data_IF_550807063241
#
_entry.id   IF_550807063241
#
_cell.length_a   1.000
_cell.length_b   1.000
_cell.length_c   1.000
_cell.angle_alpha   90.00
_cell.angle_beta   90.00
_cell.angle_gamma   90.00
#
_symmetry.space_group_name_H-M   'P 1'
#
loop_
_entity.id
_entity.type
_entity.pdbx_description
1 polymer ?
#
# COMPACT_ATOMS: atom_id res chain seq x y z
N UNK A 1 18.09 11.32 -7.08
CA UNK A 1 18.47 11.90 -8.08
C UNK A 1 18.39 10.73 -9.16
N UNK A 2 18.16 11.79 -10.26
CA UNK A 2 18.18 10.75 -12.03
C UNK A 2 18.71 9.89 -12.12
N UNK A 3 18.17 8.54 -12.49
CA UNK A 3 18.67 7.21 -12.79
C UNK A 3 19.05 6.26 -11.29
N UNK A 4 18.73 7.23 -10.47
CA UNK A 4 19.16 6.23 -9.22
C UNK A 4 17.65 4.71 -9.12
N UNK A 5 18.15 3.88 -8.22
CA UNK A 5 17.20 2.86 -8.39
C UNK A 5 16.01 3.26 -6.95
N UNK A 6 14.75 2.94 -7.19
CA UNK A 6 13.88 2.88 -5.80
C UNK A 6 13.18 1.16 -5.59
N UNK A 7 13.57 0.53 -4.69
CA UNK A 7 13.06 -0.64 -4.84
C UNK A 7 11.94 -0.54 -4.06
N UNK A 8 10.52 -0.81 -5.12
CA UNK A 8 9.24 -0.84 -4.45
C UNK A 8 8.63 -2.19 -4.84
N UNK A 9 7.43 -2.66 -4.01
CA UNK A 9 6.54 -4.02 -4.03
C UNK A 9 5.80 -3.73 -5.96
N UNK A 10 5.79 -5.04 -6.31
CA UNK A 10 5.59 -5.28 -7.66
C UNK A 10 3.11 -4.96 -7.15
N UNK A 11 3.26 -4.97 -6.21
CA UNK A 11 1.44 -5.06 -6.04
C UNK A 11 1.43 -3.42 -5.04
N UNK A 12 0.83 -2.77 -5.78
CA UNK A 12 0.82 -1.53 -5.16
C UNK A 12 -0.13 -0.65 -6.51
N UNK A 13 -0.82 0.56 -5.82
CA UNK A 13 -1.44 1.25 -6.67
C UNK A 13 -0.13 1.91 -7.49
N UNK A 14 -0.82 2.62 -8.48
CA UNK A 14 0.47 3.14 -9.87
C UNK A 14 0.60 4.59 -9.47
N UNK A 15 0.46 5.19 -8.03
CA UNK A 15 0.60 6.21 -7.68
C UNK A 15 2.22 6.35 -6.88
N UNK A 16 2.47 5.09 -6.32
CA UNK A 16 3.77 5.03 -5.75
C UNK A 16 4.45 4.90 -6.71
N UNK A 17 4.93 4.18 -7.57
CA UNK A 17 5.92 4.20 -8.64
C UNK A 17 6.02 5.75 -9.60
N UNK A 18 4.37 6.12 -9.82
CA UNK A 18 4.51 7.62 -10.38
C UNK A 18 5.43 8.57 -9.54
N UNK A 19 5.70 8.41 -8.25
CA UNK A 19 6.37 9.30 -7.70
C UNK A 19 7.80 9.42 -8.20
N UNK A 20 7.95 7.78 -7.64
CA UNK A 20 9.77 7.77 -8.20
C UNK A 20 10.08 8.14 -9.64
N UNK A 21 8.99 8.01 -10.49
CA UNK A 21 9.71 8.28 -12.16
C UNK A 21 9.37 10.25 -12.13
N UNK A 22 8.68 10.47 -11.67
CA UNK A 22 8.74 12.61 -11.71
C UNK A 22 9.42 12.65 -10.96
N UNK A 23 10.70 12.27 -10.01
CA UNK A 23 12.31 12.68 -10.02
C UNK A 23 12.79 11.83 -11.04
N UNK A 24 12.67 11.50 -12.08
CA UNK A 24 13.55 10.92 -12.98
C UNK A 24 14.23 9.98 -12.31
N UNK A 25 13.78 9.08 -11.54
CA UNK A 25 14.28 7.60 -10.88
C UNK A 25 13.49 6.64 -11.09
N UNK A 26 14.52 5.71 -11.22
CA UNK A 26 13.67 4.22 -11.96
C UNK A 26 13.27 3.29 -10.43
N UNK A 27 12.02 2.61 -10.89
CA UNK A 27 11.52 2.04 -10.22
C UNK A 27 12.55 0.30 -10.55
N UNK A 28 12.74 0.03 -9.41
CA UNK A 28 13.24 -1.72 -9.39
C UNK A 28 12.07 -2.56 -8.18
N UNK A 29 11.44 -3.08 -9.32
CA UNK A 29 9.64 -3.81 -8.76
C UNK A 29 10.54 -4.90 -8.12
N UNK A 30 10.17 -5.00 -6.76
CA UNK A 30 10.42 -6.69 -5.63
C UNK A 30 9.15 -7.20 -5.58
N UNK A 31 8.99 -8.54 -5.61
CA UNK A 31 7.79 -9.31 -5.32
C UNK A 31 7.48 -9.48 -4.30
N UNK A 32 6.46 -10.14 -4.24
CA UNK A 32 5.56 -9.94 -2.56
C UNK A 32 5.61 -11.43 -2.05
N UNK A 33 5.20 -11.41 -0.63
CA UNK A 33 4.93 -12.46 -0.06
C UNK A 33 3.80 -12.90 -0.37
N UNK A 34 3.80 -14.57 -0.28
CA UNK A 34 2.60 -15.16 -0.80
C UNK A 34 1.62 -15.11 0.07
N UNK A 35 1.73 -15.23 1.44
CA UNK A 35 1.03 -14.81 3.01
C UNK A 35 0.60 -13.98 2.79
N UNK A 36 1.85 -12.69 3.18
CA UNK A 36 0.66 -11.76 3.73
C UNK A 36 0.95 -10.78 2.57
N UNK A 37 1.23 -11.32 1.21
CA UNK A 37 1.32 -10.10 0.02
C UNK A 37 1.51 -8.69 0.33
N UNK A 38 2.72 -8.45 0.97
CA UNK A 38 3.53 -7.36 1.63
C UNK A 38 4.75 -7.65 0.86
N UNK A 39 5.91 -6.57 0.77
CA UNK A 39 6.95 -6.79 -0.04
C UNK A 39 7.77 -7.73 0.53
N UNK A 40 8.07 -8.85 -0.07
CA UNK A 40 9.18 -9.99 0.63
C UNK A 40 10.31 -9.21 0.88
N UNK A 41 10.56 -9.57 1.98
CA UNK A 41 11.80 -9.07 2.64
C UNK A 41 12.81 -10.27 2.63
N UNK A 42 12.83 -11.56 2.43
CA UNK A 42 13.66 -12.48 2.45
C UNK A 42 14.20 -12.88 0.84
N UNK A 43 13.15 -12.15 0.00
CA UNK A 43 13.86 -11.78 -1.58
C UNK A 43 14.65 -10.93 -1.75
N UNK A 44 14.35 -9.47 -0.77
CA UNK A 44 14.73 -8.08 -0.59
C UNK A 44 16.60 -8.48 -0.23
N UNK A 45 16.60 -9.09 1.12
CA UNK A 45 17.90 -9.52 1.53
C UNK A 45 18.58 -10.26 0.85
N UNK A 46 18.40 -11.33 -0.26
CA UNK A 46 18.71 -12.01 -1.14
C UNK A 46 19.09 -11.48 -2.17
N UNK A 47 18.44 -10.35 -2.45
CA UNK A 47 18.72 -9.73 -3.68
C UNK A 47 19.64 -8.23 -3.45
N UNK A 48 19.81 -8.17 -2.34
CA UNK A 48 20.72 -7.06 -1.98
C UNK A 48 22.24 -7.75 -1.61
N UNK A 49 22.24 -8.55 -1.26
CA UNK A 49 23.10 -9.79 -0.73
C UNK A 49 24.28 -10.24 -1.69
N UNK A 50 23.24 -10.34 -2.98
CA UNK A 50 24.25 -11.12 -4.07
C UNK A 50 24.41 -9.62 -4.96
N UNK A 51 23.18 -8.97 -5.75
CA UNK A 51 23.40 -8.58 -6.09
C UNK A 51 24.18 -6.95 -6.14
N UNK A 52 24.31 -6.57 -5.33
CA UNK A 52 24.61 -5.62 -4.59
C UNK A 52 26.05 -5.03 -3.90
N UNK A 53 26.79 -4.01 -4.00
CA UNK A 53 28.19 -3.73 -3.37
C UNK A 53 27.71 -2.41 -2.91
N UNK A 54 28.46 -2.37 -1.70
CA UNK A 54 28.61 -1.14 -0.81
C UNK A 54 30.05 -0.16 -1.02
N UNK A 55 29.93 1.11 -1.37
CA UNK A 55 30.80 1.95 -1.81
C UNK A 55 30.61 2.91 -0.87
N UNK A 56 31.39 3.51 0.06
CA UNK A 56 31.26 4.31 0.82
C UNK A 56 30.02 4.94 1.62
N UNK A 57 29.38 3.62 2.48
CA UNK A 57 28.36 3.36 2.75
C UNK A 57 27.03 3.82 2.00
N UNK A 58 27.08 3.67 0.34
CA UNK A 58 26.49 3.52 -0.53
C UNK A 58 25.80 2.02 -1.11
N UNK A 59 25.00 2.07 -0.80
CA UNK A 59 24.81 0.72 -2.05
C UNK A 59 23.90 1.00 -3.52
N UNK A 60 25.31 0.48 -4.38
CA UNK A 60 25.16 0.23 -5.61
C UNK A 60 24.44 -1.11 -6.30
N UNK A 61 23.99 -1.38 -7.78
CA UNK A 61 23.57 -2.49 -8.28
C UNK A 61 24.45 -2.62 -9.27
N UNK A 62 25.16 -4.30 -8.99
CA UNK A 62 26.62 -4.62 -9.45
C UNK A 62 26.90 -4.36 -10.77
N UNK A 63 25.50 -5.13 -11.63
CA UNK A 63 25.00 -4.98 -13.10
C UNK A 63 25.56 -3.41 -13.81
N UNK A 64 24.53 -2.06 -13.08
CA UNK A 64 25.07 -1.07 -14.01
C UNK A 64 25.55 0.24 -13.21
N UNK A 65 25.85 -0.12 -12.12
CA UNK A 65 26.55 0.93 -10.92
C UNK A 65 24.89 1.71 -10.37
N UNK A 66 24.24 1.57 -10.78
CA UNK A 66 23.29 2.44 -10.41
C UNK A 66 23.26 2.51 -8.87
N UNK A 67 22.65 3.55 -7.99
CA UNK A 67 22.83 3.67 -7.00
C UNK A 67 21.52 3.61 -6.27
N UNK A 68 21.31 2.43 -5.70
CA UNK A 68 19.81 2.08 -4.86
C UNK A 68 19.75 3.36 -3.62
N UNK A 69 18.96 4.12 -3.49
CA UNK A 69 18.48 5.13 -3.24
C UNK A 69 17.27 5.17 -2.32
N UNK A 70 16.65 4.10 -2.05
CA UNK A 70 15.37 4.42 -1.05
C UNK A 70 14.77 2.60 -1.15
N UNK A 71 14.52 2.21 0.20
CA UNK A 71 13.38 1.74 -0.22
C UNK A 71 12.24 1.92 -0.07
N UNK A 72 11.11 1.93 -0.45
CA UNK A 72 9.79 2.39 -0.47
C UNK A 72 8.85 0.66 -0.06
N UNK A 73 8.68 1.05 0.90
CA UNK A 73 7.52 -0.64 1.08
C UNK A 73 5.95 0.38 1.20
N UNK A 74 5.18 -0.53 0.64
CA UNK A 74 3.91 -0.16 0.60
C UNK A 74 3.02 -1.46 1.66
N UNK A 75 2.25 -0.42 3.18
CA UNK A 75 1.61 -1.28 3.56
C UNK A 75 0.31 -1.81 2.64
N UNK A 76 0.93 -2.42 2.38
CA UNK A 76 -0.68 -2.92 0.96
C UNK A 76 -1.81 -3.10 1.93
N UNK A 77 -3.00 -2.87 1.47
CA UNK A 77 -4.53 -3.50 2.29
C UNK A 77 -5.04 -2.73 3.67
N UNK A 78 -3.71 -1.92 3.79
CA UNK A 78 -4.15 -1.32 5.86
C UNK A 78 -2.96 -2.96 6.76
N UNK A 79 -2.54 -3.64 5.84
CA UNK A 79 -1.41 -4.32 6.60
C UNK A 79 -0.28 -4.21 6.11
N UNK A 80 1.04 -4.18 7.45
CA UNK A 80 2.24 -3.25 7.34
C UNK A 80 3.48 -4.89 6.63
N UNK A 81 4.10 -4.34 6.21
CA UNK A 81 5.62 -4.78 5.58
C UNK A 81 6.03 -5.26 7.22
N UNK A 82 6.88 -6.53 6.96
CA UNK A 82 7.90 -6.94 8.13
C UNK A 82 9.03 -5.61 8.51
N UNK A 83 8.49 -4.87 9.28
CA UNK A 83 9.69 -3.91 9.12
C UNK A 83 10.94 -3.96 10.05
N UNK A 84 10.53 -5.17 11.00
CA UNK A 84 11.75 -4.99 11.32
C UNK A 84 13.09 -5.67 10.80
N UNK A 85 12.60 -6.82 9.98
CA UNK A 85 13.84 -7.35 8.82
C UNK A 85 13.76 -6.22 7.98
N UNK A 86 12.76 -5.22 7.67
CA UNK A 86 13.40 -4.11 6.66
C UNK A 86 14.15 -3.24 6.98
N UNK A 87 14.02 -2.78 8.24
CA UNK A 87 15.13 -1.68 9.23
C UNK A 87 16.28 -2.65 9.47
N UNK A 88 16.55 -4.04 9.62
CA UNK A 88 18.21 -4.64 9.48
C UNK A 88 18.38 -4.23 8.09
N UNK A 89 17.42 -4.42 7.41
CA UNK A 89 18.72 -4.32 6.24
C UNK A 89 18.51 -3.01 5.20
N UNK A 90 17.63 -2.05 6.26
CA UNK A 90 17.56 -1.06 5.64
C UNK A 90 19.39 -0.21 6.02
N UNK A 91 19.16 -0.66 7.52
CA UNK A 91 20.74 0.05 8.20
C UNK A 91 22.36 -1.04 7.82
N UNK A 92 21.59 -2.33 7.30
CA UNK A 92 22.92 -3.04 6.34
C UNK A 92 23.21 -2.55 5.68
N UNK A 93 22.40 -2.03 4.68
CA UNK A 93 22.97 -1.68 3.43
C UNK A 93 22.88 -0.34 3.53
N UNK A 94 22.87 0.41 4.18
CA UNK A 94 22.83 2.41 3.92
C UNK A 94 21.49 2.60 2.75
N UNK A 95 20.48 1.91 3.24
CA UNK A 95 19.04 1.99 2.28
C UNK A 95 18.42 2.89 3.04
N UNK A 96 18.27 4.27 2.83
CA UNK A 96 16.88 5.29 3.37
C UNK A 96 15.30 4.02 3.21
N UNK A 97 14.43 4.14 4.43
CA UNK A 97 13.08 3.55 3.89
C UNK A 97 12.39 4.81 3.69
N UNK A 98 11.30 4.88 2.74
CA UNK A 98 10.07 6.06 2.57
C UNK A 98 8.93 5.05 2.27
N UNK A 99 8.42 4.77 3.75
CA UNK A 99 6.96 4.09 4.01
C UNK A 99 5.62 5.02 2.85
N UNK A 100 5.40 4.23 2.32
CA UNK A 100 4.27 4.51 1.40
C UNK A 100 3.21 3.74 2.46
N UNK A 101 2.41 4.66 3.13
CA UNK A 101 1.06 3.98 4.42
C UNK A 101 0.14 4.96 4.24
N UNK A 102 0.05 5.31 2.76
CA UNK A 102 -1.43 5.67 2.13
C UNK A 102 -2.64 4.86 2.28
N UNK A 103 -2.48 3.86 2.39
CA UNK A 103 -3.21 2.23 2.77
C UNK A 103 -3.72 2.59 4.73
N UNK A 104 -2.49 2.72 5.33
CA UNK A 104 -2.26 2.03 6.49
C UNK A 104 -2.47 3.34 7.78
N UNK A 105 -3.11 4.21 7.51
CA UNK A 105 -3.17 5.17 9.09
C UNK A 105 -4.55 4.24 9.78
N UNK A 106 -3.59 4.06 11.16
CA UNK A 106 -4.33 3.64 11.95
C UNK A 106 -3.80 1.85 12.45
N UNK A 107 -2.53 1.64 11.32
CA UNK A 107 -2.29 0.20 11.32
C UNK A 107 -1.11 0.45 12.46
N UNK A 108 -0.40 -0.83 13.16
CA UNK A 108 0.44 -0.74 14.44
C UNK A 108 1.44 -1.63 14.09
N UNK A 109 2.95 -1.50 13.77
CA UNK A 109 3.65 -2.82 14.01
C UNK A 109 4.36 -2.59 15.25
N UNK A 110 4.78 -3.36 16.21
CA UNK A 110 4.96 -3.62 17.57
C UNK A 110 4.53 -2.55 18.30
N UNK A 111 3.61 -1.92 18.31
CA UNK A 111 3.30 -0.44 18.50
C UNK A 111 3.62 0.56 18.42
N UNK A 112 4.48 0.83 17.20
CA UNK A 112 4.55 1.76 16.72
C UNK A 112 3.74 1.76 15.00
N UNK A 113 3.23 3.27 14.84
CA UNK A 113 2.21 3.89 13.98
C UNK A 113 3.46 3.19 12.48
N UNK A 114 2.19 2.95 11.61
CA UNK A 114 2.62 3.12 10.13
C UNK A 114 3.55 4.32 10.12
N UNK A 115 4.37 4.50 9.07
CA UNK A 115 4.79 5.41 8.07
C UNK A 115 5.57 6.69 9.54
N UNK A 116 6.00 5.68 10.82
CA UNK A 116 6.75 6.41 11.49
C UNK A 116 7.97 5.37 12.03
N UNK A 117 8.03 4.57 11.13
CA UNK A 117 9.10 3.61 11.37
C UNK A 117 10.60 3.83 10.75
N UNK A 118 10.58 4.52 8.94
CA UNK A 118 11.40 4.68 7.97
C UNK A 118 11.81 6.29 8.37
N UNK A 119 12.54 6.56 7.59
CA UNK A 119 12.86 7.98 7.54
C UNK A 119 11.83 9.12 7.32
N UNK A 120 10.44 8.91 6.50
CA UNK A 120 9.64 9.31 6.41
C UNK A 120 8.09 8.15 6.26
N UNK A 121 6.65 9.00 6.10
CA UNK A 121 6.03 8.10 5.86
C UNK A 121 5.03 8.85 5.15
N UNK A 122 3.90 8.82 4.10
CA UNK A 122 3.41 9.16 3.75
C UNK A 122 1.75 8.71 3.91
N UNK A 123 0.56 9.20 4.02
CA UNK A 123 -0.43 9.18 4.33
C UNK A 123 -1.40 10.02 2.55
N UNK A 124 -2.51 9.37 2.82
CA UNK A 124 -3.77 9.60 1.93
C UNK A 124 -5.00 9.52 2.28
N UNK A 125 -5.20 10.83 1.97
CA UNK A 125 -6.76 11.52 2.90
C UNK A 125 -7.59 11.17 0.99
N UNK A 126 -7.46 10.55 0.39
CA UNK A 126 -8.18 10.26 -1.44
C UNK A 126 -9.67 9.75 -0.62
N UNK A 127 -10.82 10.25 -1.17
CA UNK A 127 -11.96 9.90 -1.10
C UNK A 127 -12.77 8.70 -0.53
N UNK A 128 -11.39 7.36 -1.17
CA UNK A 128 -11.87 6.00 -0.55
C UNK A 128 -10.90 4.79 0.44
N UNK A 129 -9.82 6.14 1.42
CA UNK A 129 -9.14 5.92 2.40
C UNK A 129 -10.44 5.65 3.70
N UNK A 130 -9.49 5.05 4.77
CA UNK A 130 -10.17 4.88 5.97
C UNK A 130 -10.69 6.11 6.61
N UNK A 131 -10.09 7.30 6.10
CA UNK A 131 -10.62 8.59 6.82
C UNK A 131 -10.26 9.72 5.51
N UNK A 132 -10.87 10.26 4.91
CA UNK A 132 -10.99 11.20 3.99
C UNK A 132 -11.00 12.60 3.75
N UNK A 133 -10.52 13.49 2.96
CA UNK A 133 -10.55 15.10 3.05
C UNK A 133 -10.81 15.37 1.45
N UNK A 134 -11.67 14.31 0.95
CA UNK A 134 -11.78 14.20 -0.41
C UNK A 134 -10.50 14.40 -1.35
N UNK A 135 -9.44 14.71 -0.46
CA UNK A 135 -8.11 14.87 -1.58
C UNK A 135 -7.37 15.28 -0.74
N UNK A 136 -5.56 15.16 -0.98
CA UNK A 136 -4.70 15.31 -0.06
C UNK A 136 -3.74 14.31 1.13
N UNK A 137 -3.20 14.83 1.56
CA UNK A 137 -2.33 13.75 2.18
C UNK A 137 -1.39 14.13 3.32
N UNK A 138 -0.39 13.22 3.60
CA UNK A 138 0.40 13.81 5.07
C UNK A 138 1.89 13.04 4.60
N UNK A 139 2.89 13.83 4.49
CA UNK A 139 4.10 13.31 4.93
C UNK A 139 4.50 13.47 6.32
N UNK A 140 5.36 12.80 6.99
CA UNK A 140 5.66 12.33 8.49
C UNK A 140 6.64 12.48 8.77
N UNK A 141 7.78 12.71 9.67
CA UNK A 141 9.38 12.43 9.48
C UNK A 141 9.73 12.82 10.97
N UNK A 142 10.76 12.52 11.93
CA UNK A 142 11.40 12.16 13.16
C UNK A 142 12.44 13.59 12.65
N UNK A 143 12.73 13.52 11.38
CA UNK A 143 13.72 14.14 11.25
C UNK A 143 13.32 15.71 10.51
N UNK A 144 13.65 16.76 11.64
CA UNK A 144 13.34 18.02 11.62
C UNK A 144 13.71 18.79 9.88
N UNK A 145 14.73 18.60 9.62
CA UNK A 145 15.54 19.23 8.20
C UNK A 145 14.73 18.43 7.30
N UNK A 146 14.41 17.49 7.01
CA UNK A 146 13.60 16.70 6.01
C UNK A 146 11.63 17.45 6.54
N UNK A 147 11.33 17.65 7.37
CA UNK A 147 9.96 18.13 7.53
C UNK A 147 10.13 19.64 7.03
N UNK A 148 11.24 20.69 7.61
CA UNK A 148 11.52 21.55 6.90
C UNK A 148 11.31 21.92 5.71
N UNK A 149 12.28 20.88 4.96
CA UNK A 149 11.88 21.18 3.30
C UNK A 149 11.01 20.47 2.71
N UNK A 150 10.28 19.46 3.20
CA UNK A 150 9.57 19.35 2.69
C UNK A 150 8.24 20.48 2.57
N UNK A 151 7.88 21.44 3.72
CA UNK A 151 7.39 22.21 3.83
C UNK A 151 7.34 23.28 2.77
N UNK A 152 8.72 23.49 2.72
CA UNK A 152 9.58 24.82 2.13
C UNK A 152 9.32 24.28 0.88
N UNK A 153 9.24 23.36 0.15
CA UNK A 153 8.41 23.07 -1.32
C UNK A 153 7.17 22.53 -1.43
N UNK A 154 6.32 22.41 -0.67
CA UNK A 154 5.37 22.49 -0.52
C UNK A 154 3.94 23.91 -0.32
N UNK A 155 5.13 24.86 -0.46
CA UNK A 155 4.55 25.87 -0.24
C UNK A 155 5.16 27.02 -1.59
N UNK A 156 5.39 26.45 -2.79
CA UNK A 156 6.04 26.80 -3.60
C UNK A 156 7.94 26.96 -3.61
N UNK A 157 8.65 26.67 -2.41
CA UNK A 157 9.32 27.45 -2.28
C UNK A 157 10.18 28.87 -1.75
N UNK A 158 9.25 29.30 -1.36
CA UNK A 158 8.90 30.64 -0.92
C UNK A 158 9.88 31.10 0.35
N UNK A 159 10.63 31.94 -0.28
CA UNK A 159 11.88 32.92 1.03
C UNK A 159 11.02 33.32 1.73
N UNK A 160 10.87 34.82 0.77
CA UNK A 160 10.29 35.82 1.49
C UNK A 160 8.44 36.16 0.66
N UNK A 161 7.60 35.98 1.79
CA UNK A 161 6.41 36.28 1.25
C UNK A 161 5.85 37.33 0.70
N UNK A 162 6.09 38.40 1.44
CA UNK A 162 6.26 40.14 0.88
C UNK A 162 6.13 39.93 -0.19
N UNK A 163 7.58 39.65 -0.73
CA UNK A 163 8.23 39.93 -2.04
C UNK A 163 7.66 39.19 -3.20
N UNK A 164 7.49 37.67 -2.43
CA UNK A 164 7.23 36.47 -3.45
C UNK A 164 8.18 36.10 -4.34
N UNK A 165 9.25 36.08 -3.23
CA UNK A 165 10.57 35.14 -3.30
C UNK A 165 10.43 34.35 -3.57
N UNK A 166 11.32 33.19 -4.49
CA UNK A 166 11.20 31.99 -4.47
C UNK A 166 12.45 31.53 -4.86
N UNK A 167 12.86 30.46 -3.97
CA UNK A 167 14.49 30.11 -4.55
C UNK A 167 15.09 28.68 -5.03
N UNK A 168 13.69 28.45 -5.66
CA UNK A 168 13.78 26.79 -6.69
C UNK A 168 12.47 26.98 -7.26
N UNK A 169 12.21 25.24 -7.52
CA UNK A 169 10.85 25.27 -8.33
C UNK A 169 10.65 24.05 -7.00
N UNK A 170 9.30 24.79 -6.21
CA UNK A 170 8.35 24.18 -5.68
C UNK A 170 7.28 23.84 -5.90
N UNK A 171 5.86 23.65 -5.37
CA UNK A 171 4.59 23.02 -5.52
C UNK A 171 3.79 23.65 -4.38
N UNK A 172 2.22 24.14 -5.39
CA UNK A 172 1.40 24.37 -4.24
C UNK A 172 0.36 22.66 -3.89
N UNK A 173 1.02 22.36 -3.00
CA UNK A 173 0.65 20.90 -2.33
C UNK A 173 0.20 21.22 -0.83
N UNK A 174 -0.29 22.55 -0.19
CA UNK A 174 -0.54 22.75 1.02
C UNK A 174 -2.05 22.38 0.68
N UNK A 175 -2.40 21.40 2.07
CA UNK A 175 -4.19 21.60 2.42
C UNK A 175 -4.75 23.07 2.63
N UNK A 176 -5.65 22.94 1.99
CA UNK A 176 -6.94 24.22 2.45
C UNK A 176 -7.38 24.00 3.42
N UNK A 177 -7.78 24.75 4.03
CA UNK A 177 -8.50 25.22 5.67
C UNK A 177 -9.61 24.10 5.41
N UNK A 178 -10.30 24.13 4.55
CA UNK A 178 -11.95 23.62 4.31
C UNK A 178 -11.62 21.85 4.60
N UNK A 179 -10.28 20.93 3.65
CA UNK A 179 -10.04 20.10 3.92
C UNK A 179 -9.26 19.26 5.18
N UNK A 180 -8.70 20.47 5.52
CA UNK A 180 -8.27 20.20 7.26
C UNK A 180 -9.02 20.05 7.80
N UNK A 181 -10.38 20.85 8.52
CA UNK A 181 -11.36 20.81 9.28
C UNK A 181 -12.09 19.90 8.83
N UNK A 182 -12.39 18.84 7.60
CA UNK A 182 -13.32 17.76 7.21
C UNK A 182 -11.80 16.70 7.70
N UNK A 183 -10.42 16.90 7.92
CA UNK A 183 -10.00 15.91 8.33
C UNK A 183 -9.71 15.99 9.69
N UNK A 184 -10.12 16.84 10.70
CA UNK A 184 -9.81 17.09 11.70
C UNK A 184 -11.02 16.24 12.26
N UNK A 185 -12.51 16.57 11.36
CA UNK A 185 -13.71 15.79 11.77
C UNK A 185 -13.72 14.18 12.01
N UNK A 186 -12.99 13.57 10.87
CA UNK A 186 -12.87 12.93 10.42
C UNK A 186 -11.73 11.94 11.41
N UNK A 187 -10.88 12.27 11.80
CA UNK A 187 -9.81 12.19 12.55
C UNK A 187 -10.55 11.60 14.35
N UNK A 188 -11.09 12.32 14.13
CA UNK A 188 -12.48 12.71 15.70
C UNK A 188 -12.60 11.27 15.95
N UNK A 189 -13.29 10.63 14.51
CA UNK A 189 -13.95 9.37 14.71
C UNK A 189 -13.35 8.31 14.30
N UNK A 190 -11.43 8.47 14.23
CA UNK A 190 -10.67 7.26 14.14
C UNK A 190 -11.00 5.80 14.57
N UNK A 191 -11.07 6.29 15.97
CA UNK A 191 -11.63 4.61 16.86
C UNK A 191 -12.55 4.20 16.48
N UNK A 192 -14.04 4.87 16.34
CA UNK A 192 -14.45 3.96 15.66
C UNK A 192 -14.62 3.25 14.15
N UNK A 193 -14.15 4.32 13.13
CA UNK A 193 -13.58 3.74 12.05
C UNK A 193 -13.17 2.35 11.95
N UNK A 194 -11.99 1.88 13.24
CA UNK A 194 -10.77 1.17 13.20
C UNK A 194 -11.78 -0.23 13.45
N UNK A 195 -12.14 0.13 14.85
CA UNK A 195 -13.09 -1.05 15.53
C UNK A 195 -14.15 -1.95 14.43
N UNK A 196 -14.93 -0.83 13.92
CA UNK A 196 -15.80 -1.35 12.77
C UNK A 196 -15.31 -2.11 11.69
N UNK A 197 -13.80 -1.38 10.96
CA UNK A 197 -13.15 -2.21 9.60
C UNK A 197 -12.73 -3.39 10.62
N UNK A 198 -12.11 -3.90 11.41
CA UNK A 198 -11.93 -4.88 12.28
C UNK A 198 -13.05 -5.66 12.83
N UNK A 199 -14.16 -5.18 12.77
CA UNK A 199 -15.44 -6.38 12.95
C UNK A 199 -16.22 -6.77 11.42
N UNK A 200 -16.12 -5.84 10.79
CA UNK A 200 -16.47 -6.18 9.27
C UNK A 200 -15.21 -7.79 8.87
N UNK A 201 -13.80 -7.35 8.93
CA UNK A 201 -12.82 -8.25 8.57
C UNK A 201 -13.09 -9.52 9.49
N UNK A 202 -13.47 -9.12 10.89
CA UNK A 202 -13.43 -10.63 11.63
C UNK A 202 -15.34 -11.70 11.28
N UNK A 203 -16.19 -10.67 10.96
CA UNK A 203 -16.82 -11.29 10.42
C UNK A 203 -16.75 -11.84 9.13
N UNK A 204 -16.51 -11.63 8.28
CA UNK A 204 -16.21 -12.04 6.85
C UNK A 204 -14.80 -13.36 6.89
N UNK A 205 -14.32 -13.26 8.01
CA UNK A 205 -13.13 -14.32 8.03
C UNK A 205 -13.76 -15.59 8.88
N UNK A 206 -14.92 -15.24 9.68
CA UNK A 206 -15.06 -16.78 10.39
C UNK A 206 -16.59 -17.31 9.59
N UNK A 207 -17.19 -16.44 8.94
CA UNK A 207 -18.17 -17.13 7.75
C UNK A 207 -17.78 -18.13 6.54
N UNK A 208 -16.62 -17.20 6.02
CA UNK A 208 -15.57 -18.30 4.98
C UNK A 208 -14.98 -19.79 5.74
N UNK A 209 -14.11 -19.33 6.63
CA UNK A 209 -13.83 -20.58 7.28
C UNK A 209 -14.54 -21.33 8.04
N UNK A 210 -16.12 -20.93 8.26
CA UNK A 210 -16.84 -22.11 8.65
C UNK A 210 -17.95 -22.62 7.38
N UNK A 211 -17.92 -22.00 6.07
CA UNK A 211 -18.78 -22.38 4.75
C UNK A 211 -18.12 -22.48 3.72
N UNK A 212 -16.85 -21.84 3.27
CA UNK A 212 -15.98 -21.69 2.10
C UNK A 212 -14.81 -21.75 2.32
N UNK A 213 -14.18 -22.72 3.49
CA UNK A 213 -12.54 -22.90 3.84
C UNK A 213 -11.62 -22.78 2.43
N UNK A 214 -12.10 -22.42 1.53
CA UNK A 214 -11.07 -22.70 0.09
C UNK A 214 -10.85 -21.02 0.41
N UNK A 215 -11.80 -19.84 -0.02
CA UNK A 215 -11.25 -18.89 0.38
C UNK A 215 -10.80 -18.61 1.76
N UNK A 216 -9.34 -17.52 0.70
CA UNK A 216 -8.42 -17.40 1.93
C UNK A 216 -7.87 -15.89 2.24
N UNK A 217 -8.23 -15.05 3.48
CA UNK A 217 -7.93 -13.46 3.59
C UNK A 217 -6.33 -13.36 3.62
N UNK A 218 -6.05 -12.31 3.63
CA UNK A 218 -4.73 -11.53 3.51
C UNK A 218 -4.63 -12.29 4.94
N UNK A 219 -3.22 -12.41 5.11
CA UNK A 219 -2.63 -13.11 6.37
C UNK A 219 -1.87 -11.60 6.92
N UNK A 220 -2.27 -11.16 8.24
CA UNK A 220 -1.62 -9.90 9.45
C UNK A 220 -0.39 -10.89 9.42
N UNK A 221 0.62 -9.66 9.00
CA UNK A 221 1.72 -9.72 9.29
C UNK A 221 2.30 -9.94 11.12
N UNK A 222 2.92 -10.58 11.19
CA UNK A 222 2.72 -11.05 13.09
C UNK A 222 3.77 -9.43 12.97
N UNK A 223 3.13 -9.67 14.72
CA UNK A 223 3.35 -8.47 15.40
C UNK A 223 2.34 -6.83 14.60
N UNK A 224 1.52 -7.12 13.82
CA UNK A 224 0.77 -5.73 12.95
C UNK A 224 -0.32 -6.09 13.54
N UNK A 225 -0.91 -4.60 13.84
CA UNK A 225 -2.44 -4.52 14.36
C UNK A 225 -3.22 -3.43 12.94
N UNK A 226 -4.09 -3.95 11.60
CA UNK A 226 -3.68 -3.73 10.70
C UNK A 226 -5.56 -2.70 10.37
N UNK A 227 -5.49 -2.40 9.99
CA UNK A 227 -6.54 -1.17 9.82
C UNK A 227 -7.75 -1.48 8.52
N UNK A 228 -7.71 -2.83 8.52
CA UNK A 228 -8.31 -3.43 6.94
C UNK A 228 -9.19 -2.77 6.82
N UNK A 229 -8.29 -1.24 5.43
CA UNK A 229 -8.86 -0.47 4.79
C UNK A 229 -9.71 -1.58 3.93
N UNK A 230 -9.27 -2.46 2.79
CA UNK A 230 -10.26 -3.17 2.14
C UNK A 230 -10.23 -4.97 2.84
N UNK A 231 -10.59 -5.28 2.61
CA UNK A 231 -10.77 -6.42 3.03
C UNK A 231 -11.02 -8.24 1.01
N UNK A 232 -10.06 -8.01 1.25
CA UNK A 232 -9.47 -8.78 0.09
C UNK A 232 -9.33 -10.35 0.18
N UNK A 233 -9.71 -10.83 -0.74
CA UNK A 233 -9.37 -12.66 -0.38
C UNK A 233 -9.19 -13.10 -1.65
N UNK A 234 -8.14 -14.44 -1.59
CA UNK A 234 -8.33 -15.27 -2.55
C UNK A 234 -8.82 -16.57 -2.53
N UNK A 235 -9.09 -16.13 -4.17
CA UNK A 235 -10.84 -17.26 -3.95
C UNK A 235 -10.66 -17.62 -5.86
N UNK A 236 -11.02 -18.75 -5.98
CA UNK A 236 -11.26 -19.15 -7.21
C UNK A 236 -12.56 -18.63 -8.62
N UNK A 237 -12.10 -18.62 -10.02
CA UNK A 237 -12.97 -17.78 -10.43
C UNK A 237 -13.45 -16.19 -10.39
N UNK A 238 -12.56 -15.63 -9.93
CA UNK A 238 -12.94 -14.25 -9.27
C UNK A 238 -13.69 -13.41 -10.07
N UNK A 239 -12.98 -13.39 -11.52
CA UNK A 239 -14.32 -12.32 -12.67
C UNK A 239 -15.54 -13.21 -12.89
N UNK A 240 -15.95 -14.25 -12.87
CA UNK A 240 -17.16 -15.09 -12.73
C UNK A 240 -18.02 -14.50 -11.42
N UNK A 241 -17.41 -14.81 -10.56
CA UNK A 241 -17.94 -14.13 -9.17
C UNK A 241 -18.47 -12.88 -8.96
N UNK A 242 -17.33 -11.80 -9.69
CA UNK A 242 -17.76 -10.44 -9.71
C UNK A 242 -18.56 -10.09 -10.86
N UNK A 243 -18.75 -10.81 -11.88
CA UNK A 243 -19.79 -10.57 -13.01
C UNK A 243 -21.19 -10.92 -11.98
N UNK A 244 -21.33 -12.20 -11.23
CA UNK A 244 -22.18 -12.12 -10.71
C UNK A 244 -22.85 -11.28 -9.38
N UNK A 245 -21.75 -11.39 -8.81
CA UNK A 245 -22.00 -10.19 -7.59
C UNK A 245 -22.66 -9.02 -7.80
N UNK A 246 -21.94 -8.29 -9.21
CA UNK A 246 -22.60 -7.20 -9.73
C UNK A 246 -23.97 -7.25 -10.18
N UNK A 247 -24.59 -8.62 -10.55
CA UNK A 247 -26.01 -8.46 -11.33
C UNK A 247 -27.06 -7.94 -9.57
N UNK A 248 -26.66 -8.73 -8.45
CA UNK A 248 -27.11 -8.45 -7.19
C UNK A 248 -27.11 -7.22 -6.90
N UNK A 249 -26.25 -6.20 -7.45
CA UNK A 249 -25.78 -4.73 -7.02
C UNK A 249 -24.80 -4.61 -5.83
N UNK A 250 -24.29 -5.92 -5.78
CA UNK A 250 -22.81 -5.67 -4.77
C UNK A 250 -21.92 -5.17 -5.23
N UNK A 251 -20.96 -4.24 -5.18
CA UNK A 251 -19.61 -3.77 -6.16
C UNK A 251 -18.49 -4.50 -5.18
N UNK A 252 -17.46 -5.49 -6.08
CA UNK A 252 -16.82 -5.96 -5.65
C UNK A 252 -15.77 -5.12 -6.42
N UNK A 253 -14.26 -4.91 -6.54
CA UNK A 253 -12.81 -4.50 -7.01
C UNK A 253 -11.57 -5.85 -7.28
N UNK A 254 -11.30 -5.94 -7.93
CA UNK A 254 -9.81 -7.25 -8.08
C UNK A 254 -9.05 -6.07 -7.65
N UNK A 255 -7.41 -6.76 -7.19
CA UNK A 255 -6.68 -6.50 -6.84
C UNK A 255 -5.80 -5.90 -7.74
N UNK A 256 -4.32 -4.75 -7.77
CA UNK A 256 -4.50 -4.04 -8.72
C UNK A 256 -3.63 -4.95 -9.69
N UNK A 257 -3.43 -4.40 -10.73
CA UNK A 257 -2.66 -5.24 -12.06
C UNK A 257 -1.61 -4.91 -11.32
N UNK A 258 -0.44 -6.18 -11.60
CA UNK A 258 1.05 -5.93 -10.94
C UNK A 258 1.60 -5.02 -11.86
N UNK A 259 2.01 -3.95 -11.36
CA UNK A 259 3.06 -2.73 -11.96
C UNK A 259 4.23 -3.29 -12.94
N UNK A 260 4.74 -4.00 -12.98
CA UNK A 260 5.62 -4.75 -14.35
C UNK A 260 4.67 -5.25 -15.61
N UNK A 261 3.06 -5.24 -15.20
CA UNK A 261 2.23 -5.32 -16.86
C UNK A 261 1.57 -4.47 -16.99
N UNK A 262 1.74 -3.29 -16.43
CA UNK A 262 1.71 -2.15 -16.83
C UNK A 262 2.38 -1.76 -17.74
N UNK A 263 1.68 -0.94 -19.05
CA UNK A 263 2.35 -0.39 -20.14
C UNK A 263 3.94 0.62 -19.98
N UNK A 264 3.40 1.20 -18.78
CA UNK A 264 4.49 2.70 -18.60
C UNK A 264 5.90 1.66 -17.51
N UNK A 265 5.51 0.56 -17.18
CA UNK A 265 6.71 0.08 -16.27
C UNK A 265 6.69 -1.65 -16.53
N UNK A 266 6.42 -1.99 -17.99
CA UNK A 266 6.87 -2.98 -18.83
C UNK A 266 8.25 -3.23 -18.80
N UNK A 267 8.87 -2.44 -18.50
CA UNK A 267 10.71 -2.42 -19.04
C UNK A 267 11.20 -2.04 -17.77
N UNK A 268 10.43 -1.92 -16.49
CA UNK A 268 11.18 -1.83 -14.96
C UNK A 268 11.83 -3.97 -14.74
N UNK A 269 13.17 -3.36 -13.90
CA UNK A 269 13.72 -4.52 -13.81
C UNK A 269 12.75 -5.10 -12.58
N UNK A 270 12.14 -6.54 -12.66
CA UNK A 270 11.43 -7.22 -11.75
C UNK A 270 12.50 -7.93 -10.78
N UNK A 271 12.14 -8.42 -9.78
CA UNK A 271 13.12 -9.03 -8.94
C UNK A 271 12.04 -10.18 -8.50
N UNK A 272 11.71 -11.47 -8.72
CA UNK A 272 10.98 -12.25 -8.32
C UNK A 272 11.29 -13.81 -8.39
N UNK A 273 11.10 -14.72 -7.69
CA UNK A 273 11.25 -16.44 -8.19
C UNK A 273 10.00 -17.19 -8.12
N UNK A 274 8.75 -16.49 -7.88
CA UNK A 274 7.49 -17.19 -8.33
C UNK A 274 6.54 -16.19 -8.86
N UNK A 275 6.69 -15.11 -9.30
CA UNK A 275 5.95 -14.07 -9.68
C UNK A 275 4.46 -13.89 -8.95
N UNK A 276 4.98 -14.29 -7.33
CA UNK A 276 3.44 -14.18 -6.40
C UNK A 276 2.27 -12.76 -6.93
N UNK A 277 2.83 -11.79 -7.44
CA UNK A 277 2.10 -10.62 -7.26
C UNK A 277 1.27 -10.78 -8.84
N UNK A 278 1.81 -11.87 -9.68
CA UNK A 278 0.40 -11.94 -10.92
C UNK A 278 -0.60 -13.56 -10.36
N UNK A 279 -0.18 -14.48 -9.78
CA UNK A 279 -0.57 -15.30 -9.15
C UNK A 279 -1.83 -14.65 -8.19
N UNK A 280 -1.41 -13.56 -7.06
CA UNK A 280 -2.61 -12.68 -6.39
C UNK A 280 -3.89 -11.97 -7.57
N UNK A 281 -3.03 -10.92 -8.48
CA UNK A 281 -3.98 -10.54 -9.32
C UNK A 281 -4.88 -11.76 -9.66
N UNK A 282 -4.56 -12.80 -10.13
CA UNK A 282 -5.46 -13.90 -10.73
C UNK A 282 -6.39 -14.80 -10.22
N UNK A 283 -6.34 -14.49 -8.87
CA UNK A 283 -7.07 -14.79 -7.35
C UNK A 283 -7.80 -14.43 -6.69
N UNK A 284 -7.66 -12.94 -6.30
CA UNK A 284 -7.81 -11.42 -5.57
C UNK A 284 -8.92 -11.18 -5.90
N UNK A 285 -10.30 -10.75 -4.78
CA UNK A 285 -10.93 -9.63 -5.09
C UNK A 285 -11.32 -9.50 -3.37
N UNK A 286 -11.91 -7.74 -3.81
CA UNK A 286 -11.94 -6.92 -2.48
C UNK A 286 -13.44 -6.76 -2.75
N UNK A 287 -14.06 -6.95 -1.48
CA UNK A 287 -15.26 -7.54 -0.88
C UNK A 287 -15.85 -5.93 -0.14
N UNK A 288 -16.90 -5.96 -0.29
CA UNK A 288 -17.47 -4.58 0.92
C UNK A 288 -16.86 -4.41 2.13
N UNK A 289 -16.45 -3.33 2.29
CA UNK A 289 -16.23 -3.56 3.58
C UNK A 289 -16.20 -1.78 4.20
N UNK A 290 -17.01 -0.81 3.65
CA UNK A 290 -17.00 0.43 4.20
C UNK A 290 -17.86 0.69 5.49
N UNK A 291 -17.36 1.52 6.42
CA UNK A 291 -17.46 1.90 7.65
C UNK A 291 -18.92 1.54 7.59
N UNK A 292 -19.92 2.10 7.48
CA UNK A 292 -21.39 2.09 7.33
C UNK A 292 -21.58 0.65 6.61
N UNK A 293 -21.05 -0.31 6.39
CA UNK A 293 -22.07 -0.89 5.56
C UNK A 293 -22.46 -2.11 6.89
N UNK A 294 -23.86 -2.62 7.00
CA UNK A 294 -24.77 -2.82 8.17
C UNK A 294 -24.54 -4.46 8.19
N UNK A 295 -24.66 -5.05 9.34
CA UNK A 295 -24.24 -6.40 9.20
C UNK A 295 -25.28 -7.05 8.35
N UNK A 296 -26.47 -7.14 8.26
CA UNK A 296 -27.59 -7.25 7.05
C UNK A 296 -26.85 -7.11 5.91
N UNK A 297 -26.41 -6.62 5.39
CA UNK A 297 -26.21 -6.12 4.30
C UNK A 297 -24.64 -7.06 3.71
N UNK A 298 -23.90 -7.29 5.19
CA UNK A 298 -22.64 -7.70 5.21
C UNK A 298 -23.13 -9.25 4.23
N UNK A 299 -24.32 -9.82 5.55
CA UNK A 299 -24.76 -11.23 5.43
C UNK A 299 -25.30 -11.61 3.88
N UNK A 300 -25.95 -10.99 3.62
CA UNK A 300 -26.35 -10.70 1.79
C UNK A 300 -25.17 -10.83 1.05
N UNK A 301 -23.68 -10.07 0.90
CA UNK A 301 -22.55 -10.39 0.52
C UNK A 301 -22.00 -11.77 0.88
N UNK A 302 -22.30 -12.11 2.06
CA UNK A 302 -21.52 -13.53 2.38
C UNK A 302 -22.82 -14.92 2.08
N UNK A 303 -23.98 -14.74 1.45
CA UNK A 303 -25.33 -15.65 1.15
C UNK A 303 -24.62 -15.81 -0.57
N UNK A 304 -24.84 -14.20 -1.25
CA UNK A 304 -24.95 -14.25 -2.63
C UNK A 304 -23.03 -14.59 -3.00
N UNK A 305 -22.35 -15.09 -2.50
CA UNK A 305 -20.63 -15.87 -2.55
C UNK A 305 -20.86 -17.12 -2.09
N UNK A 306 -21.64 -17.54 -1.41
CA UNK A 306 -21.73 -18.92 -0.98
C UNK A 306 -22.57 -19.60 -1.66
N UNK A 307 -23.67 -18.84 -2.51
CA UNK A 307 -24.83 -19.46 -3.31
C UNK A 307 -24.44 -19.29 -5.00
N UNK A 308 -23.45 -18.85 -5.38
CA UNK A 308 -22.40 -18.79 -6.70
C UNK A 308 -21.27 -20.02 -6.49
N UNK A 309 -20.93 -20.17 -5.53
CA UNK A 309 -20.11 -21.84 -5.14
C UNK A 309 -21.22 -22.53 -4.94
N UNK A 310 -22.07 -22.83 -4.49
CA UNK A 310 -22.96 -24.17 -4.38
C UNK A 310 -23.86 -24.14 -5.21
N UNK A 311 -24.39 -23.46 -5.68
CA UNK A 311 -25.55 -23.75 -6.96
C UNK A 311 -25.13 -24.36 -8.30
N UNK A 312 -24.05 -24.60 -8.60
CA UNK A 312 -23.51 -25.22 -9.70
C UNK A 312 -22.68 -24.21 -10.61
N UNK A 313 -23.08 -22.78 -10.28
CA UNK A 313 -22.46 -21.76 -10.97
C UNK A 313 -20.66 -20.83 -11.43
N UNK A 314 -19.90 -22.40 -10.35
CA UNK A 314 -18.88 -22.22 -10.36
C UNK A 314 -18.44 -23.65 -11.28
N UNK A 315 -19.36 -24.09 -11.89
CA UNK A 315 -18.68 -25.16 -12.82
C UNK A 315 -18.86 -24.92 -14.32
N UNK A 316 -19.22 -23.58 -14.27
CA UNK A 316 -19.19 -23.56 -16.16
C UNK A 316 -17.61 -22.56 -16.51
N UNK A 317 -17.18 -23.23 -17.41
CA UNK A 317 -15.85 -22.74 -17.81
C UNK A 317 -14.54 -22.91 -16.89
#
# INVERSE_FOLDING_TARGET
KPHNLVIAPNITFAATLNSIVYLNAEPLLLDVCPHTWQMDTQLLHDFLTTQTYLNQNTCYLRQTNQRIAALMPVHVLGNMVNMQHLLQLSEQFHIPIVEDSTEALGSYYMGKHAGTLGQTGCFSFNGNKIMTTGGGGMLVTHNEQLARRAKHLSTQAKTNPVEYMHDEVGYNYRMVNLLAAMGVAQLEQMPQFLSRKAQIAHHYTTAFAAHLPFIQPQLTTTHTQPNHWLYTVKLPQWRNLLAHLRTQGIETRPLWTPMNQLPMYAQCRYITHHHVAAQLFEHCLSLPCSTNLTPQEQEVVIEAIHHFYTSGNAAMH
#
